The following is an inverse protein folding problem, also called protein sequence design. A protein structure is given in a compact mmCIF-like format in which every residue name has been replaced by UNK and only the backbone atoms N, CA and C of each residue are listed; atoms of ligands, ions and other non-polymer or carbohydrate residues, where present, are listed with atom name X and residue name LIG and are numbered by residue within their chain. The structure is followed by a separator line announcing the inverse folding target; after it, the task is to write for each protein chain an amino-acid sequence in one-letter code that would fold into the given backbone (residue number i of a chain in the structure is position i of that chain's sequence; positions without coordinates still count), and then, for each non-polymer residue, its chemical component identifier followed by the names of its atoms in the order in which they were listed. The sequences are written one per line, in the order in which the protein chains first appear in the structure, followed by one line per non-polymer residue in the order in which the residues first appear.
data_IF_961074494345
#
_entry.id   IF_961074494345
#
_cell.length_a   1.000
_cell.length_b   1.000
_cell.length_c   1.000
_cell.angle_alpha   90.00
_cell.angle_beta   90.00
_cell.angle_gamma   90.00
#
_symmetry.space_group_name_H-M   'P 1'
#
loop_
_entity.id
_entity.type
_entity.pdbx_description
1 polymer ?
#
# COMPACT_ATOMS: atom_id res chain seq x y z
N UNK A 1 -51.98 35.36 44.77
CA UNK A 1 -51.29 35.91 44.06
C UNK A 1 -50.06 34.76 44.30
N UNK A 2 -49.78 33.91 43.43
CA UNK A 2 -48.17 33.11 44.14
C UNK A 2 -47.34 32.99 43.11
N UNK A 3 -45.96 32.71 43.33
CA UNK A 3 -44.77 32.55 42.62
C UNK A 3 -45.04 31.66 41.39
N UNK A 4 -44.28 31.57 40.01
CA UNK A 4 -44.19 30.84 39.16
C UNK A 4 -42.37 30.38 39.56
N UNK A 5 -41.71 29.18 40.75
CA UNK A 5 -40.47 29.05 40.18
C UNK A 5 -40.66 28.24 39.55
N UNK A 6 -40.04 28.23 38.42
CA UNK A 6 -39.24 26.54 37.88
C UNK A 6 -38.46 27.01 36.65
N UNK A 7 -37.52 26.96 36.53
CA UNK A 7 -36.26 26.72 35.32
C UNK A 7 -36.50 25.52 34.64
N UNK A 8 -37.64 25.66 33.82
CA UNK A 8 -37.05 24.49 32.92
C UNK A 8 -36.31 24.67 31.38
N UNK A 9 -34.59 23.89 31.65
CA UNK A 9 -33.74 23.91 31.29
C UNK A 9 -34.58 23.34 29.85
N UNK A 10 -34.29 23.70 28.70
CA UNK A 10 -35.28 22.86 26.96
C UNK A 10 -33.78 22.52 26.79
N UNK A 11 -32.88 21.64 27.09
CA UNK A 11 -31.70 20.66 26.16
C UNK A 11 -32.39 21.07 24.49
N UNK A 12 -30.88 21.68 24.11
CA UNK A 12 -30.84 22.53 22.38
C UNK A 12 -30.78 20.54 21.96
N UNK A 13 -31.67 19.63 21.54
CA UNK A 13 -31.66 18.51 20.56
C UNK A 13 -31.68 19.66 19.13
N UNK A 14 -30.97 20.38 18.54
CA UNK A 14 -30.84 20.24 17.17
C UNK A 14 -30.40 19.16 16.55
N UNK A 15 -31.51 18.54 15.99
CA UNK A 15 -30.92 17.30 14.91
C UNK A 15 -30.27 18.06 13.79
N UNK A 16 -29.20 18.48 13.67
CA UNK A 16 -28.69 18.56 12.82
C UNK A 16 -28.81 17.93 11.10
N UNK A 17 -29.17 17.58 10.47
CA UNK A 17 -29.86 16.61 9.10
C UNK A 17 -28.48 16.04 9.25
N UNK A 18 -29.11 14.63 9.00
CA UNK A 18 -27.76 13.77 8.40
C UNK A 18 -27.01 14.19 7.57
N UNK A 19 -25.62 14.83 7.81
CA UNK A 19 -24.96 14.75 6.59
C UNK A 19 -24.90 14.17 5.60
N UNK A 20 -25.47 14.54 4.61
CA UNK A 20 -25.18 13.55 3.31
C UNK A 20 -23.67 14.05 3.26
N UNK A 21 -23.20 12.67 3.10
CA UNK A 21 -21.81 12.66 2.61
C UNK A 21 -21.34 12.94 1.68
N UNK A 22 -20.21 14.38 2.38
CA UNK A 22 -19.72 15.41 1.49
C UNK A 22 -19.55 14.61 0.52
N UNK A 23 -19.40 14.62 -0.98
CA UNK A 23 -18.35 14.83 -2.36
C UNK A 23 -17.01 14.70 -1.49
N UNK A 24 -16.53 13.76 -1.09
CA UNK A 24 -14.81 14.10 -0.86
C UNK A 24 -14.17 14.70 -2.26
N UNK A 25 -13.58 16.30 -2.56
CA UNK A 25 -12.94 16.58 -3.62
C UNK A 25 -11.86 15.78 -3.56
N UNK A 26 -11.91 15.53 -5.01
CA UNK A 26 -10.81 15.03 -5.91
C UNK A 26 -10.25 13.32 -5.24
N UNK A 27 -11.10 12.49 -6.27
CA UNK A 27 -11.04 11.07 -6.05
C UNK A 27 -9.38 11.19 -6.51
N UNK A 28 -8.64 11.37 -6.80
CA UNK A 28 -6.94 10.63 -7.46
C UNK A 28 -7.48 9.33 -7.80
N UNK A 29 -7.07 8.51 -9.16
CA UNK A 29 -7.02 7.45 -9.70
C UNK A 29 -6.07 6.58 -8.69
N UNK A 30 -7.26 5.52 -8.63
CA UNK A 30 -6.69 4.18 -7.54
C UNK A 30 -6.79 3.23 -7.99
N UNK A 31 -5.56 2.57 -8.01
CA UNK A 31 -5.44 1.28 -8.59
C UNK A 31 -5.25 0.63 -7.57
N UNK A 32 -5.90 -0.55 -7.66
CA UNK A 32 -6.18 -1.94 -6.50
C UNK A 32 -5.95 -2.70 -7.63
N UNK A 33 -5.11 -3.39 -6.42
CA UNK A 33 -4.76 -5.02 -7.12
C UNK A 33 -4.82 -6.03 -6.04
N UNK A 34 -5.38 -7.31 -6.50
CA UNK A 34 -5.26 -8.18 -5.53
C UNK A 34 -5.07 -9.84 -5.59
N UNK A 35 -4.33 -10.37 -5.32
CA UNK A 35 -3.95 -12.32 -5.36
C UNK A 35 -4.09 -12.68 -4.21
N UNK A 36 -4.17 -14.11 -4.10
CA UNK A 36 -4.42 -14.89 -2.88
C UNK A 36 -2.48 -15.41 -3.42
N UNK A 37 -2.16 -15.79 -2.26
CA UNK A 37 -0.59 -16.42 -2.50
C UNK A 37 -0.22 -17.68 -1.46
N UNK A 38 0.42 -18.50 -2.41
CA UNK A 38 0.10 -19.64 -1.22
C UNK A 38 1.84 -19.89 -0.13
N UNK A 39 1.77 -19.15 0.41
CA UNK A 39 2.90 -18.49 1.46
C UNK A 39 2.12 -17.89 2.58
N UNK A 40 2.56 -18.42 3.41
CA UNK A 40 2.36 -17.02 5.04
C UNK A 40 2.29 -15.67 4.95
N UNK A 41 1.88 -14.87 5.84
CA UNK A 41 1.91 -13.86 5.92
C UNK A 41 3.64 -13.14 5.99
N UNK A 42 4.05 -13.78 6.85
CA UNK A 42 5.29 -13.20 7.42
C UNK A 42 6.36 -13.54 5.91
N UNK A 43 6.02 -14.56 5.49
CA UNK A 43 6.76 -14.79 3.99
C UNK A 43 6.61 -13.50 3.57
N UNK A 44 5.37 -13.04 2.93
CA UNK A 44 4.64 -12.36 2.08
C UNK A 44 5.35 -10.71 2.33
N UNK A 45 5.56 -10.63 3.99
CA UNK A 45 5.83 -9.15 4.29
C UNK A 45 7.56 -8.99 3.63
N UNK A 46 8.33 -10.42 4.91
CA UNK A 46 9.42 -10.51 4.39
C UNK A 46 10.14 -10.39 3.05
N UNK A 47 9.13 -10.99 1.81
CA UNK A 47 9.16 -10.66 0.83
C UNK A 47 9.57 -9.17 -0.17
N UNK A 48 8.27 -8.16 0.71
CA UNK A 48 8.20 -6.84 0.06
C UNK A 48 9.56 -6.19 0.63
N UNK A 49 9.85 -6.35 2.45
CA UNK A 49 10.67 -5.51 2.78
C UNK A 49 12.41 -6.47 2.52
N UNK A 50 12.33 -7.06 2.85
CA UNK A 50 13.86 -7.70 3.15
C UNK A 50 14.42 -8.47 1.75
N UNK A 51 13.47 -8.86 0.92
CA UNK A 51 13.45 -9.44 -0.85
C UNK A 51 13.22 -8.77 -1.84
N UNK A 52 12.89 -7.35 -1.42
CA UNK A 52 12.01 -6.28 -2.82
C UNK A 52 13.46 -6.22 -4.20
N UNK A 53 14.42 -6.84 -3.33
CA UNK A 53 15.70 -6.73 -4.82
C UNK A 53 15.41 -7.65 -5.69
N UNK A 54 15.15 -8.87 -5.30
CA UNK A 54 15.06 -10.49 -5.81
C UNK A 54 13.32 -10.37 -7.12
N UNK A 55 12.65 -9.40 -6.88
CA UNK A 55 11.67 -9.73 -7.77
C UNK A 55 11.25 -7.89 -8.44
N UNK A 56 11.48 -7.13 -7.59
CA UNK A 56 11.78 -5.78 -8.38
C UNK A 56 12.48 -5.35 -9.75
N UNK A 57 11.60 -5.03 -10.68
CA UNK A 57 11.95 -4.59 -11.90
C UNK A 57 13.24 -4.18 -12.50
N UNK A 58 14.06 -3.67 -11.37
CA UNK A 58 15.68 -3.01 -11.36
C UNK A 58 16.29 -3.02 -12.86
N UNK A 59 15.86 -4.44 -13.84
CA UNK A 59 16.48 -4.22 -15.03
C UNK A 59 15.41 -3.45 -16.05
N UNK A 60 14.08 -2.77 -16.28
CA UNK A 60 12.88 -2.17 -16.66
C UNK A 60 12.90 -0.48 -16.00
N UNK A 61 13.00 -0.55 -14.75
CA UNK A 61 13.34 0.68 -14.27
C UNK A 61 13.97 1.32 -12.62
N UNK A 62 15.21 0.93 -13.14
CA UNK A 62 16.39 1.39 -12.37
C UNK A 62 17.03 2.82 -12.61
N UNK A 63 17.32 3.53 -11.86
CA UNK A 63 17.52 4.80 -12.23
C UNK A 63 19.76 4.12 -12.48
N UNK A 64 20.19 3.65 -12.43
CA UNK A 64 21.76 3.46 -12.61
C UNK A 64 21.74 2.13 -13.61
N UNK A 65 20.71 0.90 -13.70
CA UNK A 65 21.21 0.23 -14.20
C UNK A 65 20.88 -1.45 -13.61
N UNK A 66 20.92 -2.32 -14.34
CA UNK A 66 21.57 -4.10 -13.73
C UNK A 66 21.86 -4.46 -12.40
N UNK A 67 23.05 -3.80 -12.65
CA UNK A 67 24.34 -3.91 -11.10
C UNK A 67 23.84 -3.09 -9.50
N UNK A 68 22.31 -2.59 -9.68
CA UNK A 68 21.71 -1.81 -8.93
C UNK A 68 21.05 -3.19 -7.79
N UNK A 69 20.82 -1.96 -6.67
CA UNK A 69 20.44 -3.06 -5.35
C UNK A 69 19.29 -2.30 -4.39
N UNK A 70 17.98 -2.37 -4.38
CA UNK A 70 17.40 -2.21 -3.62
C UNK A 70 16.80 -2.78 -2.58
N UNK A 71 16.78 -1.75 -1.36
CA UNK A 71 16.39 -1.99 0.07
C UNK A 71 16.45 -1.30 1.09
N UNK A 72 15.24 -1.78 2.13
CA UNK A 72 15.09 -0.46 3.11
C UNK A 72 16.25 -0.40 3.87
N UNK A 73 16.74 1.18 4.14
CA UNK A 73 17.45 1.39 5.23
C UNK A 73 16.61 2.37 6.41
N UNK A 74 16.14 1.65 7.54
CA UNK A 74 15.16 1.83 8.40
C UNK A 74 13.62 1.86 7.81
N UNK A 75 13.12 3.38 7.59
CA UNK A 75 12.16 3.79 6.98
C UNK A 75 11.95 4.19 5.75
N UNK A 76 13.45 3.99 4.99
CA UNK A 76 13.20 4.68 3.55
C UNK A 76 13.83 3.52 2.43
N UNK A 77 13.11 3.23 1.71
CA UNK A 77 13.61 2.33 0.42
C UNK A 77 14.27 2.90 -0.77
N UNK A 78 15.30 2.77 -0.74
CA UNK A 78 16.77 3.49 -1.60
C UNK A 78 17.58 2.50 -2.17
N UNK A 79 18.25 2.55 -3.64
CA UNK A 79 18.18 2.26 -4.65
C UNK A 79 20.15 2.59 -4.49
N UNK A 80 20.94 1.58 -4.13
CA UNK A 80 22.12 1.92 -4.31
C UNK A 80 23.24 1.23 -5.60
N UNK A 81 23.81 2.11 -6.33
CA UNK A 81 24.48 1.91 -7.12
C UNK A 81 25.68 1.04 -7.31
N UNK A 82 26.44 0.61 -8.17
CA UNK A 82 28.21 0.29 -7.92
C UNK A 82 28.82 0.79 -7.49
N UNK A 83 28.77 2.40 -7.73
CA UNK A 83 29.79 3.21 -7.40
C UNK A 83 29.18 4.32 -5.98
N UNK A 84 28.16 3.44 -5.26
CA UNK A 84 27.33 3.31 -3.95
C UNK A 84 26.87 4.59 -3.70
N UNK A 85 26.22 5.26 -4.95
CA UNK A 85 25.10 6.87 -5.21
C UNK A 85 23.78 5.89 -4.71
N UNK A 86 23.30 6.87 -3.57
CA UNK A 86 21.87 6.04 -3.30
C UNK A 86 20.67 7.09 -3.68
N UNK A 87 19.71 6.51 -3.95
CA UNK A 87 18.37 7.17 -4.61
C UNK A 87 17.24 6.77 -4.22
N UNK A 88 16.84 7.74 -3.21
CA UNK A 88 15.08 7.52 -2.49
C UNK A 88 14.12 7.17 -3.52
N UNK A 89 13.67 5.78 -3.29
CA UNK A 89 12.70 5.47 -4.36
C UNK A 89 11.26 5.77 -3.30
N UNK A 90 11.00 5.47 -2.16
CA UNK A 90 10.01 5.25 -1.62
C UNK A 90 9.71 5.95 0.49
N UNK A 91 9.51 6.11 1.26
CA UNK A 91 9.79 6.22 2.46
C UNK A 91 8.27 5.66 2.68
N UNK A 92 8.57 4.49 4.13
CA UNK A 92 7.32 3.57 4.98
C UNK A 92 6.92 5.55 5.58
N UNK A 93 5.33 5.43 5.74
CA UNK A 93 4.94 6.01 5.92
C UNK A 93 4.33 5.75 7.87
N UNK A 94 4.28 4.34 7.72
CA UNK A 94 4.04 3.58 9.20
C UNK A 94 3.87 1.86 8.33
N UNK A 95 4.15 1.25 9.47
CA UNK A 95 3.84 -0.34 9.25
C UNK A 95 3.48 -1.42 10.64
N UNK A 96 2.89 -2.50 10.32
CA UNK A 96 2.63 -3.25 10.91
C UNK A 96 2.67 -4.89 10.70
N UNK A 97 3.91 -5.28 11.06
CA UNK A 97 4.65 -6.82 10.50
C UNK A 97 3.42 -7.63 10.39
N UNK A 98 3.72 -8.58 9.06
CA UNK A 98 2.56 -9.77 8.48
C UNK A 98 1.14 -9.14 8.64
N UNK A 99 0.71 -7.87 8.19
CA UNK A 99 -0.58 -7.11 8.31
C UNK A 99 -0.86 -6.06 7.38
N UNK A 100 0.44 -5.17 6.98
CA UNK A 100 0.46 -4.24 6.63
C UNK A 100 1.41 -3.28 6.53
N UNK A 101 1.76 -2.31 5.48
CA UNK A 101 2.57 -1.56 5.22
C UNK A 101 2.16 -0.60 4.02
N UNK A 102 2.39 0.96 4.63
CA UNK A 102 2.04 2.22 3.59
C UNK A 102 3.31 2.76 3.32
N UNK A 103 3.59 2.81 2.39
CA UNK A 103 4.77 3.50 1.52
C UNK A 103 4.23 5.04 0.73
N UNK A 104 5.06 5.96 0.43
CA UNK A 104 5.30 7.21 0.17
C UNK A 104 6.21 7.06 -1.27
N UNK A 105 5.67 6.74 -1.97
CA UNK A 105 6.72 7.04 -3.40
C UNK A 105 7.33 8.34 -3.59
N UNK A 106 8.86 8.48 -3.92
CA UNK A 106 8.92 9.97 -4.35
C UNK A 106 9.16 10.32 -5.53
N UNK A 107 8.67 11.25 -6.00
CA UNK A 107 8.43 12.17 -7.16
C UNK A 107 9.85 12.26 -7.95
N UNK A 108 10.90 11.72 -7.57
CA UNK A 108 11.96 11.52 -8.07
C UNK A 108 12.62 10.41 -8.28
N UNK A 109 11.43 9.48 -8.26
CA UNK A 109 11.58 7.77 -8.46
C UNK A 109 11.75 7.66 -10.08
N UNK A 110 12.76 6.41 -10.86
CA UNK A 110 12.57 7.24 -12.39
C UNK A 110 11.35 6.85 -13.41
N UNK A 111 10.69 5.81 -12.45
CA UNK A 111 9.21 5.46 -13.39
C UNK A 111 7.96 5.41 -12.66
N UNK A 112 7.66 5.25 -11.29
CA UNK A 112 6.64 5.83 -10.11
C UNK A 112 6.69 7.09 -10.12
N UNK A 113 5.78 7.96 -10.39
CA UNK A 113 5.41 8.99 -9.93
C UNK A 113 4.98 9.13 -8.50
N UNK A 114 5.34 10.04 -8.24
CA UNK A 114 4.59 10.30 -6.91
C UNK A 114 3.50 9.48 -6.47
N UNK A 115 3.48 8.56 -5.56
CA UNK A 115 2.21 7.92 -5.12
C UNK A 115 2.64 7.24 -4.07
N UNK A 116 1.05 6.88 -3.61
CA UNK A 116 1.44 6.04 -2.14
C UNK A 116 0.75 4.92 -2.33
N UNK A 117 1.36 3.46 -1.71
CA UNK A 117 1.06 2.21 -2.06
C UNK A 117 1.17 1.95 -0.57
N UNK A 118 -0.48 1.19 0.31
CA UNK A 118 -0.96 0.69 0.76
C UNK A 118 -0.63 -1.04 0.44
N UNK A 119 0.23 -1.93 1.39
CA UNK A 119 -0.01 -3.26 0.88
C UNK A 119 -0.79 -3.87 2.13
N UNK A 120 -1.39 -4.59 1.92
CA UNK A 120 -2.53 -4.97 3.39
C UNK A 120 -2.59 -6.32 2.90
N UNK A 121 -2.06 -7.03 4.09
CA UNK A 121 -1.93 -8.85 4.31
C UNK A 121 -3.33 -9.49 5.14
N UNK A 122 -3.78 -10.13 4.63
CA UNK A 122 -5.14 -11.11 5.38
C UNK A 122 -5.17 -12.71 5.17
N UNK A 123 -5.44 -13.36 5.75
CA UNK A 123 -6.16 -14.75 5.88
C UNK A 123 -6.89 -15.03 4.59
N UNK A 124 -6.41 -16.06 4.10
CA UNK A 124 -7.02 -16.44 2.85
C UNK A 124 -6.95 -17.95 3.20
N UNK A 125 -8.42 -18.38 2.59
CA UNK A 125 -8.46 -19.90 2.21
C UNK A 125 -8.19 -20.36 0.75
N UNK A 126 -6.98 -21.63 0.69
CA UNK A 126 -7.03 -21.69 -0.50
C UNK A 126 -7.82 -23.08 -1.21
N UNK A 127 -8.03 -23.20 -2.34
CA UNK A 127 -9.17 -24.30 -3.12
C UNK A 127 -8.54 -25.55 -2.43
N UNK A 128 -7.00 -25.89 -2.39
CA UNK A 128 -6.32 -27.16 -1.85
C UNK A 128 -6.88 -27.49 -0.46
N UNK A 129 -7.43 -26.21 0.41
CA UNK A 129 -7.99 -25.86 1.85
C UNK A 129 -6.75 -25.83 2.82
N UNK A 130 -5.95 -25.50 2.42
CA UNK A 130 -4.54 -25.06 2.99
C UNK A 130 -4.67 -23.32 3.33
N UNK A 131 -4.30 -22.78 4.26
CA UNK A 131 -3.98 -21.39 4.56
C UNK A 131 -3.36 -21.02 3.62
N UNK A 132 -3.63 -19.60 2.90
CA UNK A 132 -3.10 -18.75 2.38
C UNK A 132 -2.78 -17.44 2.57
N UNK A 133 -2.77 -16.78 1.92
CA UNK A 133 -2.16 -14.98 2.29
C UNK A 133 -2.73 -14.28 1.19
N UNK A 134 -3.92 -13.51 1.54
CA UNK A 134 -4.71 -12.64 0.68
C UNK A 134 -3.79 -10.92 0.81
N UNK A 135 -2.75 -10.95 -0.90
CA UNK A 135 -2.69 -9.64 -0.30
C UNK A 135 -2.68 -9.00 -1.81
N UNK A 136 -3.31 -7.43 -0.73
CA UNK A 136 -4.34 -6.25 -1.31
C UNK A 136 -3.58 -4.91 -1.67
N UNK A 137 -3.50 -4.65 -2.61
CA UNK A 137 -2.39 -3.11 -2.74
C UNK A 137 -3.53 -2.24 -3.72
N UNK A 138 -3.16 -1.18 -2.85
CA UNK A 138 -4.08 0.20 -3.08
C UNK A 138 -2.72 1.00 -3.40
N UNK A 139 -3.13 1.66 -4.82
CA UNK A 139 -1.95 2.75 -5.17
C UNK A 139 -2.83 3.97 -5.75
N UNK A 140 -2.38 5.18 -4.59
CA UNK A 140 -2.52 6.27 -4.87
C UNK A 140 -2.19 6.88 -5.84
N UNK A 141 -2.59 7.70 -7.27
CA UNK A 141 -1.69 8.39 -8.03
C UNK A 141 -1.03 7.63 -8.91
N UNK A 142 -0.69 6.70 -8.95
CA UNK A 142 0.10 5.37 -9.38
C UNK A 142 0.13 5.12 -11.02
N UNK A 143 1.24 6.60 -11.61
CA UNK A 143 1.19 6.24 -12.93
C UNK A 143 2.45 6.23 -12.84
N UNK A 144 2.74 5.55 -14.22
CA UNK A 144 2.02 4.54 -15.12
C UNK A 144 1.38 3.49 -14.33
N UNK A 145 0.28 3.10 -14.21
CA UNK A 145 -0.37 2.24 -13.96
C UNK A 145 -0.08 0.28 -13.89
N UNK A 146 0.37 0.49 -15.69
CA UNK A 146 0.62 -0.59 -15.87
C UNK A 146 2.69 -1.23 -15.39
N UNK A 147 2.89 -0.32 -14.73
CA UNK A 147 4.05 -0.91 -14.25
C UNK A 147 4.33 -1.08 -12.48
N UNK A 148 2.94 -0.43 -11.98
CA UNK A 148 2.49 -0.99 -10.77
C UNK A 148 1.79 -2.22 -11.17
N UNK A 149 1.50 -2.57 -12.00
CA UNK A 149 0.41 -4.03 -12.51
C UNK A 149 2.01 -4.96 -12.51
N UNK A 150 2.54 -4.66 -13.28
CA UNK A 150 3.79 -5.17 -13.30
C UNK A 150 5.00 -5.71 -12.42
N UNK A 151 4.96 -4.97 -11.62
CA UNK A 151 5.23 -4.66 -10.19
C UNK A 151 4.86 -6.12 -9.25
N UNK A 152 3.36 -6.11 -9.17
CA UNK A 152 2.75 -7.12 -8.58
C UNK A 152 2.56 -8.07 -8.92
N UNK A 153 2.53 -8.13 -10.16
CA UNK A 153 2.48 -9.39 -11.25
C UNK A 153 3.90 -10.35 -10.67
N UNK A 154 4.54 -9.78 -10.28
CA UNK A 154 5.96 -10.72 -10.25
C UNK A 154 6.14 -10.15 -9.07
N UNK A 155 5.89 -9.95 -7.71
CA UNK A 155 5.88 -10.33 -6.44
C UNK A 155 5.28 -11.55 -6.14
N UNK A 156 3.79 -11.90 -6.72
CA UNK A 156 2.69 -12.59 -6.65
C UNK A 156 3.51 -13.59 -7.58
N UNK A 157 4.01 -14.27 -8.15
CA UNK A 157 4.70 -14.83 -8.99
C UNK A 157 6.25 -15.13 -8.20
N UNK A 158 7.21 -14.29 -7.34
CA UNK A 158 8.28 -14.60 -6.83
C UNK A 158 7.41 -15.48 -5.48
N UNK A 159 6.44 -14.89 -4.90
CA UNK A 159 5.70 -15.51 -3.72
C UNK A 159 4.91 -16.98 -3.87
N UNK A 160 4.96 -17.66 -5.34
CA UNK A 160 4.53 -19.15 -6.23
C UNK A 160 2.48 -18.58 -6.18
N UNK A 161 2.17 -17.54 -6.35
CA UNK A 161 0.62 -17.58 -6.14
C UNK A 161 0.40 -17.16 -7.76
N UNK A 162 -0.98 -17.27 -7.62
CA UNK A 162 -1.50 -17.17 -9.18
C UNK A 162 -2.63 -15.94 -9.19
N UNK A 163 -2.22 -15.20 -10.18
CA UNK A 163 -3.31 -13.47 -10.03
C UNK A 163 -4.54 -14.32 -10.57
N UNK A 164 -5.32 -13.76 -9.89
CA UNK A 164 -7.12 -13.42 -10.10
C UNK A 164 -7.29 -12.39 -10.66
N UNK A 165 -6.97 -11.93 -12.10
CA UNK A 165 -7.17 -10.62 -12.51
C UNK A 165 -8.88 -10.91 -13.12
N UNK A 166 -9.46 -10.52 -12.32
CA UNK A 166 -11.31 -10.43 -12.99
C UNK A 166 -11.63 -9.68 -13.91
#
# INVERSE_FOLDING_TARGET
MPDPDEPTVFSPFSHAPAAEPTPVPGRRPTLELAAVIAAPADVAFRAMTDSIHLWWPLTDVSTWGEDTYLEFDGDALVETSPRNETALWAQALGWQQDRWIELDWSPDAPVLQASTLLVELGDAALPSGATGTAVNWRVEDGQPSAAWSDAFERLVRFLGGRLDLD
#
